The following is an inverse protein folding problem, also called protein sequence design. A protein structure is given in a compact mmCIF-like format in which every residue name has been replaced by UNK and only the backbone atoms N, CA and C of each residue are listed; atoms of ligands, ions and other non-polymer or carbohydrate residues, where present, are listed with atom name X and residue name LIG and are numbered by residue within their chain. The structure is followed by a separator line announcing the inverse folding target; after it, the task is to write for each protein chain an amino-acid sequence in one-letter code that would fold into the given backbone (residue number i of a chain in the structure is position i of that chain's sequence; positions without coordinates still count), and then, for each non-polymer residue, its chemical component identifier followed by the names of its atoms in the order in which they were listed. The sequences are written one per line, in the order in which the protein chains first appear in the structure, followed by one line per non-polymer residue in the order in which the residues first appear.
data_IF_267145860373
#
_entry.id   IF_267145860373
#
_cell.length_a   1.000
_cell.length_b   1.000
_cell.length_c   1.000
_cell.angle_alpha   90.00
_cell.angle_beta   90.00
_cell.angle_gamma   90.00
#
_symmetry.space_group_name_H-M   'P 1'
#
loop_
_entity.id
_entity.type
_entity.pdbx_description
1 polymer ?
#
# COMPACT_ATOMS: atom_id res chain seq x y z
N UNK A 1 11.53 33.22 -16.72
CA UNK A 1 11.50 32.65 -15.24
C UNK A 1 10.23 31.84 -15.37
N UNK A 2 9.91 30.82 -15.71
CA UNK A 2 8.60 30.02 -15.18
C UNK A 2 8.79 29.07 -14.04
N UNK A 3 8.40 29.57 -13.65
CA UNK A 3 8.31 28.52 -12.17
C UNK A 3 7.09 27.48 -12.26
N UNK A 4 8.14 26.43 -13.02
CA UNK A 4 7.08 24.91 -13.11
C UNK A 4 7.16 24.45 -11.49
N UNK A 5 5.53 25.22 -10.79
CA UNK A 5 5.06 24.11 -9.68
C UNK A 5 5.13 22.30 -10.09
N UNK A 6 5.98 21.97 -9.15
CA UNK A 6 6.11 20.50 -8.42
C UNK A 6 4.88 20.39 -7.78
N UNK A 7 4.28 19.60 -8.95
CA UNK A 7 3.24 18.76 -8.57
C UNK A 7 3.00 17.34 -8.14
N UNK A 8 3.66 17.50 -7.11
CA UNK A 8 3.69 15.87 -6.68
C UNK A 8 2.22 15.15 -6.75
N UNK A 9 2.95 13.56 -7.51
CA UNK A 9 1.49 12.94 -7.34
C UNK A 9 0.78 12.61 -6.38
N UNK A 10 -0.40 12.91 -5.75
CA UNK A 10 -1.12 12.41 -4.64
C UNK A 10 -0.76 11.46 -3.88
N UNK A 11 -0.20 11.48 -2.99
CA UNK A 11 0.75 9.99 -1.87
C UNK A 11 -1.06 9.38 -1.72
N UNK A 12 -1.14 8.25 -2.14
CA UNK A 12 -1.75 7.49 -1.80
C UNK A 12 -3.01 7.72 -0.80
N UNK A 13 -4.35 8.41 -0.88
CA UNK A 13 -5.01 8.75 -0.36
C UNK A 13 -5.08 7.64 1.41
N UNK A 14 -4.90 8.25 2.32
CA UNK A 14 -5.42 7.71 3.64
C UNK A 14 -6.27 7.23 3.90
N UNK A 15 -6.68 5.88 3.86
CA UNK A 15 -7.99 5.32 3.24
C UNK A 15 -8.48 5.53 4.64
N UNK A 16 -10.11 5.46 5.33
CA UNK A 16 -10.43 5.77 6.25
C UNK A 16 -9.96 5.54 7.42
N UNK A 17 -9.18 6.07 8.49
CA UNK A 17 -8.25 5.65 9.70
C UNK A 17 -8.88 4.25 9.69
N UNK A 18 -8.65 3.14 11.19
CA UNK A 18 -9.37 2.10 10.79
C UNK A 18 -10.65 2.01 11.90
N UNK A 19 -11.66 1.86 11.20
CA UNK A 19 -12.99 2.10 11.36
C UNK A 19 -13.00 1.07 12.85
N UNK A 20 -13.97 1.76 13.73
CA UNK A 20 -14.12 1.15 14.92
C UNK A 20 -14.54 -0.53 14.92
N UNK A 21 -14.81 -1.04 14.28
CA UNK A 21 -15.55 -1.93 13.89
C UNK A 21 -14.37 -3.28 12.54
N UNK A 22 -13.23 -3.45 12.86
CA UNK A 22 -12.89 -4.59 12.45
C UNK A 22 -13.31 -6.00 12.65
N UNK A 23 -13.77 -6.74 11.93
CA UNK A 23 -14.73 -7.98 12.77
C UNK A 23 -13.37 -8.81 12.78
N UNK A 24 -12.62 -9.05 12.22
CA UNK A 24 -11.14 -10.08 12.34
C UNK A 24 -10.65 -9.78 13.91
N UNK A 25 -10.54 -8.56 14.34
CA UNK A 25 -9.62 -7.90 15.23
C UNK A 25 -10.97 -8.46 16.51
N UNK A 26 -12.08 -8.01 16.35
CA UNK A 26 -12.97 -7.94 17.63
C UNK A 26 -13.14 -9.75 17.87
N UNK A 27 -13.07 -10.37 16.34
CA UNK A 27 -13.08 -12.04 16.79
C UNK A 27 -12.07 -12.92 17.77
N UNK A 28 -10.69 -11.71 17.27
CA UNK A 28 -9.43 -12.25 17.83
C UNK A 28 -9.40 -11.45 19.06
N UNK A 29 -10.21 -10.71 20.04
CA UNK A 29 -10.24 -10.13 21.10
C UNK A 29 -10.55 -11.42 21.61
N UNK A 30 -12.33 -11.77 21.55
CA UNK A 30 -13.20 -12.86 21.67
C UNK A 30 -12.47 -13.79 22.11
N UNK A 31 -11.44 -14.27 20.98
CA UNK A 31 -10.62 -15.88 21.29
C UNK A 31 -9.68 -15.66 22.53
N UNK A 32 -9.22 -14.13 22.51
CA UNK A 32 -8.10 -14.63 23.49
C UNK A 32 -8.81 -14.55 24.74
N UNK A 33 -10.21 -13.66 25.26
CA UNK A 33 -10.49 -13.85 26.48
C UNK A 33 -11.13 -15.08 26.59
N UNK A 34 -11.85 -15.69 25.77
CA UNK A 34 -12.07 -17.20 26.13
C UNK A 34 -11.01 -18.12 26.57
N UNK A 35 -10.12 -17.62 25.34
CA UNK A 35 -8.62 -18.65 26.02
C UNK A 35 -8.26 -17.88 27.55
N UNK A 36 -8.39 -17.06 27.88
CA UNK A 36 -7.86 -16.96 29.08
C UNK A 36 -8.58 -17.92 30.20
N UNK A 37 -10.13 -17.33 29.87
CA UNK A 37 -10.81 -17.23 30.90
C UNK A 37 -11.23 -18.99 31.32
N UNK A 38 -10.67 -19.84 29.57
CA UNK A 38 -10.75 -21.34 29.94
C UNK A 38 -9.49 -21.85 30.58
N UNK A 39 -8.18 -21.42 31.05
CA UNK A 39 -7.34 -21.44 31.72
C UNK A 39 -7.77 -21.35 33.41
N UNK A 40 -8.96 -20.41 33.37
CA UNK A 40 -9.02 -20.00 34.90
C UNK A 40 -10.26 -21.23 34.75
N UNK A 41 -11.06 -21.14 34.49
CA UNK A 41 -12.12 -22.62 34.35
C UNK A 41 -11.51 -24.23 33.96
N UNK A 42 -10.31 -24.31 34.35
CA UNK A 42 -10.03 -25.60 34.57
C UNK A 42 -11.05 -26.28 35.79
N UNK A 43 -11.58 -27.07 35.86
CA UNK A 43 -12.03 -28.04 36.93
C UNK A 43 -11.11 -28.66 37.79
N UNK A 44 -11.04 -27.87 38.84
CA UNK A 44 -10.45 -28.14 40.29
C UNK A 44 -9.33 -27.70 40.32
N UNK A 45 -9.09 -26.27 39.81
CA UNK A 45 -7.90 -25.53 39.82
C UNK A 45 -8.06 -25.33 41.72
N UNK A 46 -8.60 -24.99 42.14
CA UNK A 46 -8.56 -24.63 43.83
C UNK A 46 -8.82 -26.41 44.71
N UNK A 47 -8.93 -27.53 44.38
CA UNK A 47 -8.59 -28.80 44.65
C UNK A 47 -7.53 -29.33 44.20
N UNK A 48 -6.86 -28.60 43.09
CA UNK A 48 -5.43 -29.12 43.30
C UNK A 48 -4.23 -28.35 44.10
N UNK A 49 -5.36 -27.15 44.07
CA UNK A 49 -3.99 -26.51 45.52
C UNK A 49 -4.25 -26.88 46.64
N UNK A 50 -4.93 -27.48 46.93
CA UNK A 50 -5.62 -27.71 48.28
C UNK A 50 -5.07 -29.44 48.72
N UNK A 51 -5.08 -30.08 47.35
CA UNK A 51 -4.17 -31.30 47.21
C UNK A 51 -2.33 -31.51 47.46
N UNK A 52 -2.06 -30.01 47.01
CA UNK A 52 -0.31 -29.83 47.32
C UNK A 52 -0.19 -29.19 48.94
N UNK A 53 -1.35 -28.88 49.37
CA UNK A 53 -1.48 -28.44 50.74
C UNK A 53 -2.09 -29.18 51.75
N UNK A 54 -2.49 -30.33 51.85
CA UNK A 54 -3.55 -31.46 52.79
C UNK A 54 -3.46 -30.92 53.84
N UNK A 55 -2.46 -30.56 54.81
CA UNK A 55 -2.59 -30.58 56.25
C UNK A 55 -2.90 -28.98 56.52
N UNK A 56 -2.64 -28.03 55.54
CA UNK A 56 -2.84 -26.71 55.92
C UNK A 56 -4.76 -26.73 55.56
N UNK A 57 -4.75 -27.04 54.60
CA UNK A 57 -6.23 -26.94 54.04
C UNK A 57 -6.81 -27.51 54.88
N UNK A 58 -6.93 -28.64 55.84
CA UNK A 58 -7.76 -29.02 57.19
C UNK A 58 -7.87 -27.87 57.84
N UNK A 59 -7.05 -26.96 57.90
CA UNK A 59 -7.59 -26.29 59.15
C UNK A 59 -7.84 -24.80 58.47
N UNK A 60 -7.51 -24.53 57.35
CA UNK A 60 -7.63 -23.04 56.38
C UNK A 60 -8.34 -23.46 55.32
N UNK A 61 -8.89 -24.09 55.36
CA UNK A 61 -10.26 -24.76 53.82
C UNK A 61 -10.58 -22.84 53.16
N UNK A 62 -10.67 -22.03 53.95
CA UNK A 62 -11.41 -20.72 53.74
C UNK A 62 -9.98 -20.09 52.92
N UNK A 63 -8.67 -19.64 53.85
CA UNK A 63 -7.77 -19.29 52.95
C UNK A 63 -7.27 -19.86 51.85
N UNK A 64 -7.25 -21.29 51.61
CA UNK A 64 -6.44 -21.65 50.71
C UNK A 64 -7.66 -21.40 49.30
N UNK A 65 -9.36 -21.30 49.42
CA UNK A 65 -10.02 -20.91 49.02
C UNK A 65 -9.93 -19.25 48.11
N UNK A 66 -10.19 -18.63 49.40
CA UNK A 66 -9.72 -17.13 49.20
C UNK A 66 -7.73 -16.56 48.37
N UNK A 67 -6.78 -17.50 48.56
CA UNK A 67 -5.82 -17.59 48.28
C UNK A 67 -6.18 -17.79 46.44
N UNK A 68 -6.57 -19.14 46.52
CA UNK A 68 -7.05 -19.39 45.13
C UNK A 68 -7.88 -18.97 44.10
N UNK A 69 -8.88 -17.86 44.93
CA UNK A 69 -9.62 -17.21 43.46
C UNK A 69 -8.74 -15.62 43.49
N UNK A 70 -7.75 -15.67 44.51
CA UNK A 70 -7.19 -13.88 44.28
C UNK A 70 -6.06 -14.69 43.06
N UNK A 71 -5.54 -15.70 42.94
CA UNK A 71 -3.91 -16.04 41.86
C UNK A 71 -4.79 -16.10 40.95
N UNK A 72 -6.25 -16.45 40.56
CA UNK A 72 -6.92 -16.87 39.40
C UNK A 72 -7.23 -15.27 39.19
N UNK A 73 -7.74 -14.56 39.88
CA UNK A 73 -8.10 -13.23 39.26
C UNK A 73 -7.07 -12.18 39.01
N UNK A 74 -5.96 -12.26 39.80
CA UNK A 74 -4.73 -11.51 39.32
C UNK A 74 -4.11 -12.57 38.08
N UNK A 75 -4.16 -13.41 37.61
CA UNK A 75 -3.94 -14.35 36.68
C UNK A 75 -4.50 -13.71 35.29
N UNK A 76 -5.81 -13.52 35.56
CA UNK A 76 -6.36 -13.10 34.26
C UNK A 76 -6.05 -11.93 34.16
N UNK A 77 -6.15 -10.76 34.97
CA UNK A 77 -6.14 -9.23 35.12
C UNK A 77 -4.82 -9.29 34.60
N UNK A 78 -3.34 -9.76 34.87
CA UNK A 78 -2.15 -9.89 34.13
C UNK A 78 -1.69 -10.19 32.70
N UNK A 79 -2.86 -11.45 32.54
CA UNK A 79 -2.66 -11.92 31.27
C UNK A 79 -3.62 -11.19 29.56
N UNK A 80 -4.27 -10.48 30.09
CA UNK A 80 -5.43 -9.65 29.70
C UNK A 80 -4.61 -8.40 29.57
N UNK A 81 -3.97 -7.64 30.17
CA UNK A 81 -2.81 -6.70 30.71
C UNK A 81 -1.90 -6.58 29.32
N UNK A 82 -1.34 -7.64 29.48
CA UNK A 82 -0.28 -8.09 28.72
C UNK A 82 -0.53 -8.03 27.49
N UNK A 83 -1.34 -8.98 27.14
CA UNK A 83 -1.70 -8.87 25.80
C UNK A 83 -2.54 -7.96 25.02
N UNK A 84 -3.10 -6.90 25.94
CA UNK A 84 -3.01 -5.49 25.71
C UNK A 84 -1.96 -4.37 25.28
N UNK A 85 -0.90 -4.89 26.10
CA UNK A 85 0.38 -4.37 25.91
C UNK A 85 1.04 -4.75 24.32
N UNK A 86 0.83 -5.67 24.06
CA UNK A 86 1.34 -6.78 23.10
C UNK A 86 0.63 -5.94 21.65
N UNK A 87 -0.67 -6.25 21.56
CA UNK A 87 -1.97 -5.96 20.39
C UNK A 87 -1.45 -4.13 20.43
N UNK A 88 -0.83 -3.14 21.29
CA UNK A 88 -0.27 -1.72 21.42
C UNK A 88 0.65 -1.90 20.44
N UNK A 89 1.96 -2.71 21.22
CA UNK A 89 3.32 -2.50 20.84
C UNK A 89 3.34 -3.09 19.24
N UNK A 90 2.71 -3.91 18.92
CA UNK A 90 2.90 -4.78 17.60
C UNK A 90 1.45 -4.01 16.65
N UNK A 91 1.09 -3.13 16.98
CA UNK A 91 -0.01 -2.17 15.92
C UNK A 91 -1.29 -2.88 15.50
N UNK A 92 -1.56 -4.42 15.98
CA UNK A 92 -2.21 -5.31 15.87
C UNK A 92 -3.14 -5.14 15.27
N UNK A 93 -4.15 -4.10 15.53
CA UNK A 93 -5.52 -3.62 15.45
C UNK A 93 -5.11 -2.75 13.71
N UNK A 94 -4.02 -2.33 13.65
CA UNK A 94 -3.82 -1.64 12.13
C UNK A 94 -3.26 -2.83 11.22
N UNK A 95 -3.11 -3.51 11.28
CA UNK A 95 -2.21 -4.85 10.29
C UNK A 95 -3.50 -5.45 10.16
N UNK A 96 -4.48 -5.84 11.16
CA UNK A 96 -5.70 -6.60 10.50
C UNK A 96 -6.83 -5.95 10.39
N UNK A 97 -6.88 -4.84 10.20
CA UNK A 97 -7.86 -3.68 9.64
C UNK A 97 -7.10 -4.21 8.01
N UNK A 98 -5.53 -3.65 7.73
CA UNK A 98 -5.10 -3.66 6.39
C UNK A 98 -5.05 -5.04 6.02
N UNK A 99 -5.50 -6.16 6.44
CA UNK A 99 -5.47 -7.30 5.89
C UNK A 99 -6.68 -7.50 5.51
N UNK A 100 -7.70 -7.29 6.43
CA UNK A 100 -9.27 -7.34 5.89
C UNK A 100 -9.85 -6.13 4.74
N UNK A 101 -8.78 -5.40 4.56
CA UNK A 101 -9.55 -4.45 3.05
C UNK A 101 -9.09 -4.76 2.09
N UNK A 102 -7.40 -5.64 2.40
CA UNK A 102 -6.80 -6.14 1.32
C UNK A 102 -7.72 -7.30 0.56
N UNK A 103 -8.11 -6.32 -0.64
CA UNK A 103 -8.50 -7.63 -1.75
C UNK A 103 -7.61 -8.08 -2.58
N UNK A 104 -7.31 -9.15 -2.02
CA UNK A 104 -6.35 -10.19 -2.91
C UNK A 104 -7.27 -10.90 -3.26
N UNK A 105 -7.26 -11.27 -4.70
CA UNK A 105 -8.05 -11.62 -5.55
C UNK A 105 -7.84 -13.41 -4.88
N UNK A 106 -9.20 -13.32 -5.03
CA UNK A 106 -9.35 -15.32 -4.50
C UNK A 106 -8.33 -16.39 -5.48
N UNK A 107 -8.43 -15.49 -6.56
CA UNK A 107 -6.98 -16.79 -7.73
C UNK A 107 -5.86 -15.80 -7.49
N UNK A 108 -5.20 -15.06 -6.85
CA UNK A 108 -4.02 -14.40 -6.27
C UNK A 108 -3.23 -15.59 -5.63
N UNK A 109 -2.49 -16.37 -6.49
CA UNK A 109 -1.27 -17.42 -5.84
C UNK A 109 0.36 -16.91 -5.49
N UNK A 110 0.37 -15.42 -5.76
CA UNK A 110 1.90 -15.23 -5.54
C UNK A 110 2.07 -15.65 -4.21
N UNK A 111 3.47 -16.49 -4.39
CA UNK A 111 4.30 -16.62 -3.11
C UNK A 111 5.61 -16.47 -3.48
N UNK A 112 6.34 -15.93 -2.76
CA UNK A 112 7.77 -16.03 -2.62
C UNK A 112 8.72 -17.18 -3.43
N UNK A 113 9.56 -16.44 -4.75
CA UNK A 113 10.37 -18.08 -5.34
C UNK A 113 11.39 -18.71 -4.62
N UNK A 114 11.77 -17.75 -3.13
CA UNK A 114 12.96 -18.62 -2.96
C UNK A 114 14.15 -17.55 -3.47
N UNK A 115 13.80 -16.92 -4.66
CA UNK A 115 14.89 -15.94 -4.94
C UNK A 115 15.00 -14.47 -5.32
N UNK A 116 15.67 -13.68 -4.95
CA UNK A 116 15.39 -12.44 -4.30
C UNK A 116 15.01 -11.53 -5.63
N UNK A 117 15.58 -12.02 -6.53
CA UNK A 117 16.02 -11.08 -7.49
C UNK A 117 14.73 -11.24 -8.95
N UNK A 118 13.88 -12.54 -8.54
CA UNK A 118 12.86 -12.89 -9.04
C UNK A 118 11.46 -12.14 -8.20
N UNK A 119 11.69 -12.11 -7.10
CA UNK A 119 10.54 -11.57 -6.09
C UNK A 119 10.44 -10.26 -6.50
N UNK A 120 11.78 -9.36 -6.37
CA UNK A 120 12.18 -7.93 -6.58
C UNK A 120 11.32 -7.77 -7.91
N UNK A 121 11.90 -8.27 -9.27
CA UNK A 121 11.05 -8.29 -10.64
C UNK A 121 9.64 -8.66 -10.77
N UNK A 122 8.98 -9.37 -9.93
CA UNK A 122 7.50 -9.34 -9.81
C UNK A 122 7.11 -8.06 -9.09
N UNK A 123 7.92 -7.66 -8.11
CA UNK A 123 7.51 -6.25 -7.15
C UNK A 123 7.33 -4.77 -8.17
N UNK A 124 8.41 -5.01 -8.77
CA UNK A 124 8.65 -3.86 -10.06
C UNK A 124 8.37 -3.66 -11.69
N UNK A 125 7.19 -5.27 -11.20
CA UNK A 125 6.56 -5.34 -13.03
C UNK A 125 5.77 -4.13 -13.28
N UNK A 126 4.52 -4.09 -12.38
CA UNK A 126 3.67 -3.15 -12.57
C UNK A 126 4.00 -1.80 -12.71
N UNK A 127 5.15 -1.22 -11.96
CA UNK A 127 5.70 -0.46 -11.96
C UNK A 127 6.46 0.32 -12.99
N UNK A 128 7.18 -0.46 -13.14
CA UNK A 128 7.89 -0.45 -14.92
C UNK A 128 7.06 -0.20 -16.06
N UNK A 129 5.95 -1.30 -16.29
CA UNK A 129 4.61 -1.46 -16.70
C UNK A 129 3.74 -0.24 -17.26
N UNK A 130 3.83 0.21 -16.10
CA UNK A 130 3.25 2.34 -16.52
C UNK A 130 3.98 2.95 -16.61
N UNK A 131 5.14 3.12 -16.01
CA UNK A 131 6.59 3.89 -16.61
C UNK A 131 6.85 3.91 -17.95
N UNK A 132 6.63 2.46 -18.63
CA UNK A 132 7.34 2.34 -19.76
C UNK A 132 5.81 2.96 -20.93
N UNK A 133 4.47 2.38 -20.45
CA UNK A 133 3.25 3.29 -20.75
C UNK A 133 3.43 4.94 -20.87
N UNK A 134 3.60 5.61 -20.21
CA UNK A 134 3.68 6.62 -19.75
C UNK A 134 5.21 7.00 -21.21
N UNK A 135 6.61 6.73 -21.08
CA UNK A 135 7.42 6.94 -21.65
C UNK A 135 6.96 6.97 -23.57
N UNK A 136 6.27 5.76 -23.45
CA UNK A 136 5.84 5.56 -25.18
C UNK A 136 4.77 6.61 -25.40
N UNK A 137 3.69 7.09 -24.50
CA UNK A 137 3.41 7.76 -24.53
C UNK A 137 3.42 10.00 -25.48
N UNK A 138 4.80 9.91 -24.63
CA UNK A 138 5.21 11.05 -24.73
C UNK A 138 5.90 10.80 -25.99
N UNK A 139 6.97 9.78 -26.03
CA UNK A 139 7.55 9.91 -27.56
C UNK A 139 6.75 9.39 -28.89
N UNK A 140 5.57 8.43 -28.68
CA UNK A 140 4.04 9.08 -30.03
C UNK A 140 3.94 10.38 -30.46
N UNK A 141 3.90 11.26 -29.22
CA UNK A 141 3.54 12.80 -29.08
C UNK A 141 4.34 13.55 -29.63
N UNK A 142 5.56 13.41 -28.99
CA UNK A 142 6.61 14.20 -29.97
C UNK A 142 7.43 13.30 -31.29
N UNK A 143 6.89 12.40 -32.05
CA UNK A 143 7.13 11.88 -33.73
C UNK A 143 5.74 12.61 -34.43
N UNK A 144 4.46 12.66 -33.48
CA UNK A 144 3.52 13.20 -34.33
C UNK A 144 3.68 15.35 -34.52
N UNK A 145 4.10 15.71 -33.37
CA UNK A 145 4.38 16.96 -33.53
C UNK A 145 5.89 17.20 -34.67
N UNK A 146 6.66 16.43 -34.65
CA UNK A 146 7.70 16.67 -35.18
C UNK A 146 7.80 16.33 -36.57
N UNK A 147 7.07 15.46 -36.88
CA UNK A 147 5.99 14.94 -38.44
C UNK A 147 4.83 16.01 -38.62
N UNK A 148 4.47 17.22 -38.15
CA UNK A 148 3.27 18.20 -38.18
C UNK A 148 4.51 18.92 -38.57
N UNK A 149 5.95 19.82 -37.65
CA UNK A 149 6.62 20.52 -38.10
C UNK A 149 7.07 20.22 -39.61
N UNK A 150 8.00 19.15 -39.89
CA UNK A 150 8.15 18.57 -41.10
C UNK A 150 7.64 18.79 -42.17
N UNK A 151 6.02 19.05 -42.39
CA UNK A 151 5.21 18.76 -43.56
C UNK A 151 4.83 20.64 -43.56
N UNK A 152 5.04 20.94 -42.39
CA UNK A 152 5.27 22.88 -42.21
C UNK A 152 6.56 23.12 -43.12
N UNK A 153 7.30 22.72 -42.76
CA UNK A 153 8.70 23.10 -43.39
C UNK A 153 8.96 22.70 -45.14
N UNK A 154 8.32 21.78 -45.59
CA UNK A 154 8.03 21.46 -46.52
C UNK A 154 7.27 22.54 -46.97
N UNK A 155 6.36 22.64 -46.96
CA UNK A 155 5.28 23.79 -47.43
C UNK A 155 5.51 25.07 -47.37
N UNK A 156 6.77 25.67 -46.40
CA UNK A 156 6.92 26.52 -46.83
C UNK A 156 8.05 26.99 -47.55
N UNK A 157 8.82 25.57 -47.51
CA UNK A 157 10.11 25.43 -48.46
C UNK A 157 9.84 25.96 -50.30
N UNK A 158 8.48 24.99 -50.45
CA UNK A 158 7.76 24.75 -51.40
C UNK A 158 7.45 26.68 -51.96
N UNK A 159 6.95 27.18 -50.49
CA UNK A 159 6.43 28.69 -51.23
C UNK A 159 7.35 29.31 -51.61
N UNK A 160 8.55 29.29 -50.75
CA UNK A 160 9.72 30.01 -51.12
C UNK A 160 10.72 30.26 -52.39
N UNK A 161 10.01 28.39 -53.04
CA UNK A 161 10.97 28.42 -54.19
C UNK A 161 9.67 28.83 -55.03
N UNK A 162 8.66 28.75 -55.12
CA UNK A 162 7.58 29.52 -55.74
C UNK A 162 7.42 31.27 -56.16
N UNK A 163 7.95 31.44 -54.90
CA UNK A 163 8.41 32.99 -54.68
C UNK A 163 9.90 33.66 -55.16
N UNK A 164 10.79 32.89 -55.31
CA UNK A 164 12.31 32.85 -55.66
C UNK A 164 11.93 32.93 -57.45
N UNK A 165 11.04 31.89 -57.76
CA UNK A 165 10.56 31.74 -59.46
C UNK A 165 9.97 32.95 -59.89
N UNK A 166 9.04 33.75 -59.09
CA UNK A 166 8.39 34.69 -59.67
C UNK A 166 9.26 35.78 -59.83
N UNK A 167 9.83 36.09 -58.46
CA UNK A 167 10.92 36.92 -58.41
C UNK A 167 11.73 36.80 -59.99
N UNK A 168 12.61 36.01 -59.94
CA UNK A 168 13.41 36.56 -61.09
C UNK A 168 12.72 36.06 -62.70
N UNK A 169 11.32 35.89 -62.51
CA UNK A 169 10.38 36.40 -63.92
C UNK A 169 10.42 37.68 -63.87
N UNK A 170 10.17 38.59 -62.82
CA UNK A 170 10.02 39.99 -63.09
C UNK A 170 11.62 40.37 -63.14
N UNK A 171 12.39 39.82 -62.54
CA UNK A 171 13.88 40.65 -62.55
C UNK A 171 13.87 40.44 -64.33
N UNK A 172 13.77 39.10 -64.64
CA UNK A 172 14.00 39.06 -66.57
C UNK A 172 12.84 40.05 -67.28
N UNK A 173 11.62 40.38 -66.44
CA UNK A 173 11.06 41.34 -67.74
C UNK A 173 11.67 42.78 -67.57
N UNK A 174 12.00 42.72 -66.02
CA UNK A 174 12.46 44.29 -65.67
C UNK A 174 13.92 45.30 -66.37
N UNK A 175 14.82 43.79 -67.11
CA UNK A 175 15.82 43.91 -67.41
C UNK A 175 15.67 44.15 -69.45
N UNK A 176 14.49 43.22 -69.55
CA UNK A 176 14.19 43.54 -70.72
C UNK A 176 13.58 45.02 -71.04
N UNK A 177 12.92 45.62 -70.01
CA UNK A 177 12.36 46.74 -70.42
C UNK A 177 13.54 48.24 -70.20
N UNK A 178 14.67 47.79 -68.94
CA UNK A 178 15.88 48.80 -69.37
C UNK A 178 16.86 48.48 -70.53
N UNK A 179 16.62 47.82 -72.06
CA UNK A 179 17.50 47.91 -72.95
C UNK A 179 16.92 48.40 -74.18
N UNK A 180 15.68 48.71 -73.33
CA UNK A 180 14.86 49.77 -74.45
C UNK A 180 14.74 51.32 -74.35
#
# INVERSE_FOLDING_TARGET
MNTEEDTVPPMVEDKPGPSETCERFQNFQKCLGQFVKSIRDKPGTCRKLARSFPKYYKSNAEVVQVVSDQLWEAFEEKQLSNMEQFIREANLKKLLYNLSIANVDENFNWRPSGDPDEDIQAHLFHAKQRELAKLTEIHLKEINEANALEEEIKAKELNVRKLLAVGKSQEKELEKVKIT
#
